data_IF_441823718746
#
_entry.id   IF_441823718746
#
_cell.length_a   1.000
_cell.length_b   1.000
_cell.length_c   1.000
_cell.angle_alpha   90.00
_cell.angle_beta   90.00
_cell.angle_gamma   90.00
#
_symmetry.space_group_name_H-M   'P 1'
#
loop_
_entity.id
_entity.type
_entity.pdbx_description
1 polymer ?
#
# COMPACT_ATOMS: atom_id res chain seq x y z
N UNK A 1 -21.51 12.02 10.38
CA UNK A 1 -19.66 11.85 10.23
C UNK A 1 -18.92 10.66 10.60
N UNK A 2 -19.94 9.17 11.38
CA UNK A 2 -18.74 8.38 10.97
C UNK A 2 -18.70 7.14 9.95
N UNK A 3 -19.54 7.44 8.85
CA UNK A 3 -19.96 6.81 7.62
C UNK A 3 -18.07 7.38 6.77
N UNK A 4 -17.39 8.30 7.19
CA UNK A 4 -16.39 8.86 6.21
C UNK A 4 -15.33 8.92 6.97
N UNK A 5 -15.57 8.36 8.19
CA UNK A 5 -14.02 7.59 9.17
C UNK A 5 -13.21 6.67 8.58
N UNK A 6 -14.05 5.73 7.70
CA UNK A 6 -12.98 4.87 7.07
C UNK A 6 -12.04 5.21 6.15
N UNK A 7 -13.39 5.71 4.80
CA UNK A 7 -12.24 6.42 3.65
C UNK A 7 -11.27 7.18 3.97
N UNK A 8 -11.43 8.36 5.29
CA UNK A 8 -10.39 9.07 5.36
C UNK A 8 -9.25 8.85 6.68
N UNK A 9 -9.89 7.22 6.98
CA UNK A 9 -8.24 7.06 7.11
C UNK A 9 -7.18 6.23 6.30
N UNK A 10 -8.31 5.31 5.00
CA UNK A 10 -7.46 4.98 4.30
C UNK A 10 -6.56 6.05 3.31
N UNK A 11 -7.21 7.24 2.82
CA UNK A 11 -6.42 8.36 2.47
C UNK A 11 -5.68 8.72 3.18
N UNK A 12 -6.01 9.22 4.55
CA UNK A 12 -4.56 9.26 5.34
C UNK A 12 -3.20 8.33 5.50
N UNK A 13 -3.18 7.14 5.30
CA UNK A 13 -2.59 5.96 4.81
C UNK A 13 -2.14 5.64 3.93
N UNK A 14 -2.60 6.49 2.44
CA UNK A 14 -2.33 6.52 1.18
C UNK A 14 -1.49 7.43 1.06
N UNK A 15 -1.61 8.58 1.74
CA UNK A 15 -0.64 9.74 1.73
C UNK A 15 0.66 9.37 2.60
N UNK A 16 0.73 8.85 3.57
CA UNK A 16 1.62 8.22 5.03
C UNK A 16 2.52 6.90 3.74
N UNK A 17 2.14 6.52 3.25
CA UNK A 17 2.97 5.66 2.02
C UNK A 17 3.43 6.13 0.51
N UNK A 18 2.67 7.80 0.44
CA UNK A 18 3.74 8.51 -0.80
C UNK A 18 4.79 8.91 -0.47
N UNK A 19 5.36 8.92 0.53
CA UNK A 19 6.69 8.96 1.11
C UNK A 19 7.93 7.84 0.60
N UNK A 20 7.22 6.62 0.49
CA UNK A 20 7.83 5.63 -0.23
C UNK A 20 8.77 6.19 -1.49
N UNK A 21 8.24 6.90 -2.28
CA UNK A 21 8.46 7.36 -3.40
C UNK A 21 9.84 8.11 -3.30
N UNK A 22 9.77 9.05 -2.22
CA UNK A 22 10.35 10.01 -2.15
C UNK A 22 12.05 9.67 -1.21
N UNK A 23 11.51 8.67 0.01
CA UNK A 23 12.52 8.07 0.61
C UNK A 23 13.66 6.95 -0.12
N UNK A 24 13.08 6.56 -1.29
CA UNK A 24 14.02 5.90 -2.46
C UNK A 24 14.95 7.02 -3.13
N UNK A 25 14.07 7.76 -3.81
CA UNK A 25 15.62 8.87 -4.31
C UNK A 25 16.33 9.36 -3.13
N UNK A 26 15.69 9.71 -1.90
CA UNK A 26 16.88 9.94 -1.27
C UNK A 26 17.48 9.00 -0.25
N UNK A 27 17.34 7.85 -0.72
CA UNK A 27 17.95 7.18 -0.15
C UNK A 27 19.77 6.88 -0.94
N UNK A 28 20.71 6.28 0.06
CA UNK A 28 22.05 6.55 0.01
C UNK A 28 22.32 5.40 -1.28
N UNK A 29 23.29 5.35 -2.18
CA UNK A 29 24.09 5.12 -2.82
C UNK A 29 24.70 3.05 -2.10
N UNK A 30 23.81 1.86 -2.69
CA UNK A 30 23.89 0.69 -2.31
C UNK A 30 22.56 0.85 -1.21
N UNK A 31 21.59 1.17 -1.16
CA UNK A 31 20.48 1.10 -1.11
C UNK A 31 19.72 -0.35 -2.01
N UNK A 32 19.59 -1.53 -2.01
CA UNK A 32 18.15 -1.96 -3.01
C UNK A 32 17.12 -2.42 -2.26
N UNK A 33 16.45 -2.80 -3.29
CA UNK A 33 15.16 -2.91 -2.89
C UNK A 33 14.88 -4.02 -2.15
N UNK A 34 15.66 -5.36 -2.01
CA UNK A 34 14.85 -6.24 -1.34
C UNK A 34 15.65 -5.95 0.35
N UNK A 35 16.97 -5.24 0.41
CA UNK A 35 17.23 -4.96 1.83
C UNK A 35 16.27 -3.75 2.58
N UNK A 36 15.87 -2.90 1.52
CA UNK A 36 15.24 -1.73 2.04
C UNK A 36 13.61 -2.66 2.69
N UNK A 37 13.10 -3.27 1.67
CA UNK A 37 12.13 -3.64 2.30
C UNK A 37 11.91 -4.65 3.68
N UNK A 38 13.17 -5.24 3.75
CA UNK A 38 13.47 -5.62 4.70
C UNK A 38 13.45 -4.73 6.25
N UNK A 39 14.49 -3.85 6.12
CA UNK A 39 14.31 -3.24 7.06
C UNK A 39 13.20 -1.88 7.34
N UNK A 40 12.73 -1.78 6.19
CA UNK A 40 11.22 -0.75 6.67
C UNK A 40 10.05 -2.08 7.09
N UNK A 41 9.92 -3.19 6.55
CA UNK A 41 9.02 -4.14 7.41
C UNK A 41 9.59 -4.83 8.96
N UNK A 42 11.40 -4.68 9.41
CA UNK A 42 11.43 -5.14 10.89
C UNK A 42 11.47 -3.85 11.36
N UNK A 43 11.84 -2.52 10.93
CA UNK A 43 11.96 -1.61 12.08
C UNK A 43 9.64 -1.30 12.03
N UNK A 44 9.47 -1.51 11.37
CA UNK A 44 7.74 -0.96 10.99
C UNK A 44 7.37 -2.37 12.21
N UNK A 45 7.47 -3.00 12.65
CA UNK A 45 7.10 -4.17 13.53
C UNK A 45 7.94 -3.61 14.42
N UNK A 46 8.94 -3.83 15.02
CA UNK A 46 9.50 -3.40 16.10
C UNK A 46 8.94 -2.07 16.71
N UNK A 47 8.83 -0.96 15.91
CA UNK A 47 8.21 -0.13 16.43
C UNK A 47 6.94 -0.43 16.95
N UNK A 48 5.58 -0.95 16.14
CA UNK A 48 4.49 -1.30 16.58
C UNK A 48 4.35 -2.13 17.41
N UNK A 49 5.56 -3.32 17.78
CA UNK A 49 5.26 -4.18 19.20
C UNK A 49 5.66 -3.30 20.55
N UNK A 50 6.49 -2.03 20.46
CA UNK A 50 6.83 -1.36 21.27
C UNK A 50 5.86 -0.47 21.45
N UNK A 51 5.15 0.02 20.14
CA UNK A 51 3.76 0.77 20.95
C UNK A 51 2.59 -0.29 21.58
N UNK A 52 2.15 -1.45 20.65
CA UNK A 52 1.25 -2.45 21.40
C UNK A 52 1.66 -2.79 23.22
N UNK A 53 2.54 -2.44 23.19
CA UNK A 53 3.64 -2.93 24.46
C UNK A 53 3.28 -2.25 25.44
N UNK A 54 2.86 -1.02 25.15
CA UNK A 54 2.54 0.55 26.16
C UNK A 54 1.43 0.78 26.04
N UNK A 55 0.61 0.50 25.22
CA UNK A 55 -0.72 0.50 24.99
C UNK A 55 -1.49 -0.67 25.91
N UNK A 56 -0.94 -1.82 25.84
CA UNK A 56 -1.67 -2.50 26.65
C UNK A 56 -2.31 -3.92 25.35
N UNK A 57 -1.78 -3.46 24.17
CA UNK A 57 -2.66 -4.52 23.22
C UNK A 57 -1.64 -6.08 22.52
N UNK A 58 -1.53 -6.52 23.73
CA UNK A 58 -0.29 -7.37 23.25
C UNK A 58 -1.09 -8.32 24.24
N UNK A 59 -2.20 -7.91 25.09
CA UNK A 59 -3.04 -8.84 25.79
C UNK A 59 -4.04 -9.84 25.28
N UNK A 60 -3.41 -10.66 24.68
CA UNK A 60 -4.14 -11.98 23.45
C UNK A 60 -3.43 -12.94 23.72
N UNK A 61 -4.06 -14.53 23.73
CA UNK A 61 -3.37 -15.73 23.85
C UNK A 61 -2.77 -16.11 22.15
N UNK A 62 -1.37 -15.83 22.73
CA UNK A 62 -0.81 -16.74 21.14
C UNK A 62 -1.57 -18.00 20.44
N UNK A 63 -1.64 -18.86 21.22
CA UNK A 63 -2.50 -20.05 21.19
C UNK A 63 -3.45 -19.81 20.37
N UNK A 64 -4.41 -18.81 20.66
CA UNK A 64 -5.71 -18.58 19.95
C UNK A 64 -5.94 -18.43 18.71
N UNK A 65 -4.44 -17.10 18.23
CA UNK A 65 -4.20 -16.27 17.03
C UNK A 65 -4.81 -16.79 15.43
N UNK A 66 -4.96 -16.52 14.70
CA UNK A 66 -5.59 -16.89 13.46
C UNK A 66 -4.49 -16.85 12.88
N UNK A 67 -3.22 -17.55 13.37
CA UNK A 67 -2.24 -17.68 12.55
C UNK A 67 -2.37 -18.54 10.90
N UNK A 68 -3.06 -18.84 10.41
CA UNK A 68 -3.54 -19.07 8.80
C UNK A 68 -3.71 -18.41 8.08
N UNK A 69 -4.46 -17.03 9.09
CA UNK A 69 -4.85 -15.88 7.82
C UNK A 69 -3.52 -14.49 8.10
N UNK A 70 -2.94 -14.77 9.51
CA UNK A 70 -1.63 -13.72 9.51
C UNK A 70 -0.47 -14.30 9.24
N UNK A 71 -0.37 -15.58 8.71
CA UNK A 71 0.67 -16.43 7.52
C UNK A 71 0.46 -15.95 6.10
N UNK A 72 -1.13 -16.00 5.59
CA UNK A 72 -1.78 -15.60 4.43
C UNK A 72 -1.03 -14.34 4.08
N UNK A 73 -1.84 -13.00 5.07
CA UNK A 73 -1.72 -11.81 4.85
C UNK A 73 0.19 -11.67 4.61
N UNK A 74 0.81 -12.52 5.29
CA UNK A 74 2.19 -12.04 5.12
C UNK A 74 2.72 -12.92 4.38
N UNK A 75 2.55 -13.45 3.48
CA UNK A 75 3.31 -14.35 2.41
C UNK A 75 2.40 -13.95 0.62
N UNK A 76 1.04 -13.32 1.53
CA UNK A 76 0.72 -11.99 0.44
C UNK A 76 1.66 -10.67 0.17
N UNK A 77 1.72 -10.18 1.25
CA UNK A 77 2.80 -9.14 0.99
C UNK A 77 4.22 -9.03 0.50
N UNK A 78 5.05 -10.35 1.43
CA UNK A 78 5.95 -10.45 1.16
C UNK A 78 5.92 -10.92 -0.46
N UNK A 79 5.18 -11.55 -1.01
CA UNK A 79 5.08 -12.07 -2.69
C UNK A 79 4.79 -10.74 -3.29
N UNK A 80 3.86 -9.99 -3.00
CA UNK A 80 3.81 -8.34 -3.36
C UNK A 80 4.77 -7.42 -3.59
N UNK A 81 5.81 -7.97 -2.42
CA UNK A 81 7.41 -6.56 -2.64
C UNK A 81 8.50 -7.78 -3.18
N UNK A 82 8.31 -9.23 -2.99
CA UNK A 82 9.33 -9.62 -3.98
C UNK A 82 9.25 -9.49 -5.39
N UNK A 83 8.04 -9.85 -6.15
CA UNK A 83 7.36 -9.61 -7.13
C UNK A 83 7.41 -8.02 -8.20
N UNK A 84 7.27 -7.01 -7.42
CA UNK A 84 6.74 -6.41 -7.49
C UNK A 84 8.69 -5.44 -7.86
N UNK A 85 9.84 -5.72 -6.75
CA UNK A 85 10.88 -5.16 -6.23
C UNK A 85 11.90 -5.95 -7.55
N UNK A 86 11.74 -7.16 -7.96
CA UNK A 86 12.52 -8.14 -8.85
C UNK A 86 12.27 -7.55 -9.78
N UNK A 87 11.09 -7.23 -10.61
CA UNK A 87 10.62 -6.69 -11.54
C UNK A 87 10.88 -5.31 -11.80
N UNK A 88 10.31 -4.48 -11.08
CA UNK A 88 10.16 -2.92 -11.46
C UNK A 88 11.23 -2.65 -12.19
N UNK A 89 12.62 -2.79 -12.45
CA UNK A 89 14.03 -2.65 -12.64
C UNK A 89 13.70 -2.15 -14.42
N UNK A 90 13.55 -3.64 -14.51
CA UNK A 90 12.93 -4.86 -15.96
C UNK A 90 12.10 -4.17 -16.80
N UNK A 91 10.66 -3.44 -16.33
CA UNK A 91 9.95 -2.75 -16.88
C UNK A 91 9.81 -1.37 -17.22
N UNK A 92 11.03 -0.74 -15.76
CA UNK A 92 10.80 0.82 -15.75
C UNK A 92 9.94 1.24 -14.70
N UNK A 93 10.46 2.04 -13.41
CA UNK A 93 9.55 2.34 -12.78
C UNK A 93 8.25 3.09 -12.54
N UNK A 94 8.31 4.01 -13.58
CA UNK A 94 6.88 4.51 -14.11
C UNK A 94 5.70 3.40 -14.11
N UNK A 95 6.31 2.44 -14.83
CA UNK A 95 5.33 1.40 -15.88
C UNK A 95 4.96 0.58 -14.97
N UNK A 96 5.89 0.06 -14.13
CA UNK A 96 5.69 -1.27 -13.38
C UNK A 96 4.85 -0.32 -12.00
N UNK A 97 4.95 0.63 -11.90
CA UNK A 97 4.25 1.66 -10.19
C UNK A 97 3.26 1.71 -10.71
N UNK A 98 2.63 2.22 -12.16
CA UNK A 98 1.43 2.30 -12.39
C UNK A 98 0.07 0.67 -13.03
N UNK A 99 1.38 -0.13 -13.21
CA UNK A 99 0.50 -1.42 -13.56
C UNK A 99 0.26 -1.96 -12.02
N UNK A 100 1.19 -1.81 -10.95
CA UNK A 100 0.71 -2.60 -10.23
C UNK A 100 -0.14 -1.84 -9.12
N UNK A 101 -0.48 -0.51 -8.96
CA UNK A 101 -0.95 0.39 -8.57
C UNK A 101 -2.71 0.31 -9.16
N UNK A 102 -2.65 0.05 -10.35
CA UNK A 102 -4.05 -0.57 -11.25
C UNK A 102 -4.77 -1.72 -11.01
N UNK A 103 -3.49 -2.32 -11.31
CA UNK A 103 -4.55 -3.82 -10.75
C UNK A 103 -5.35 -3.69 -9.80
N UNK A 104 -4.15 -3.52 -8.52
CA UNK A 104 -4.65 -3.97 -7.20
C UNK A 104 -6.58 -3.84 -6.89
N UNK A 105 -7.50 -2.52 -7.50
CA UNK A 105 -8.59 -2.26 -7.20
C UNK A 105 -9.34 -3.51 -8.04
N UNK A 106 -8.97 -3.53 -9.44
CA UNK A 106 -9.08 -4.94 -9.88
C UNK A 106 -9.46 -6.13 -9.47
N UNK A 107 -8.24 -6.57 -9.12
CA UNK A 107 -8.32 -7.35 -7.96
C UNK A 107 -8.86 -7.54 -7.30
N UNK A 108 -8.83 -6.63 -6.24
CA UNK A 108 -9.47 -6.60 -4.84
C UNK A 108 -11.25 -6.77 -5.08
N UNK A 109 -11.88 -6.28 -6.47
CA UNK A 109 -13.25 -6.24 -6.69
C UNK A 109 -13.23 -7.95 -6.97
N UNK A 110 -12.47 -8.62 -7.68
CA UNK A 110 -12.58 -10.12 -8.19
C UNK A 110 -12.03 -10.90 -6.47
N UNK A 111 -11.47 -10.41 -5.68
CA UNK A 111 -11.30 -11.30 -4.47
C UNK A 111 -12.31 -10.93 -3.37
N UNK A 112 -13.29 -9.92 -3.57
CA UNK A 112 -14.02 -9.46 -2.68
C UNK A 112 -15.20 -10.17 -3.22
N UNK A 113 -15.45 -10.44 -4.75
CA UNK A 113 -16.79 -11.24 -5.72
C UNK A 113 -16.47 -13.12 -4.85
N UNK A 114 -15.35 -13.50 -4.98
CA UNK A 114 -15.13 -14.77 -5.08
C UNK A 114 -15.38 -15.00 -3.45
N UNK A 115 -14.67 -14.72 -2.49
CA UNK A 115 -15.09 -14.70 -1.16
C UNK A 115 -16.10 -14.01 -0.42
N UNK A 116 -16.37 -13.39 -0.85
CA UNK A 116 -17.33 -12.45 0.16
C UNK A 116 -18.76 -12.36 -0.75
N UNK A 117 -18.99 -12.63 -2.23
CA UNK A 117 -19.90 -12.43 -3.06
C UNK A 117 -20.64 -11.02 -3.13
N UNK A 118 -19.89 -9.93 -2.95
CA UNK A 118 -19.96 -8.55 -3.05
C UNK A 118 -19.38 -8.38 -4.06
N UNK A 119 -20.52 -7.34 -4.88
CA UNK A 119 -20.18 -6.95 -6.24
C UNK A 119 -20.15 -5.51 -6.28
N UNK A 120 -18.67 -4.76 -6.43
CA UNK A 120 -18.40 -3.64 -6.52
C UNK A 120 -19.65 -2.33 -7.67
N UNK A 121 -20.12 -1.64 -6.48
CA UNK A 121 -21.15 -1.04 -7.40
C UNK A 121 -20.76 0.03 -8.78
N UNK A 122 -21.73 0.67 -9.41
CA UNK A 122 -21.35 1.41 -10.83
C UNK A 122 -20.84 2.51 -11.03
N UNK A 123 -20.72 3.21 -10.04
CA UNK A 123 -19.65 4.47 -9.31
C UNK A 123 -18.56 4.00 -9.00
N UNK A 124 -18.42 2.76 -8.18
CA UNK A 124 -17.21 2.28 -7.90
C UNK A 124 -16.15 1.57 -9.51
N UNK A 125 -16.93 1.35 -10.23
CA UNK A 125 -16.53 1.08 -11.85
C UNK A 125 -15.94 2.28 -12.20
N UNK A 126 -16.95 3.73 -12.33
CA UNK A 126 -16.67 4.98 -12.75
C UNK A 126 -15.06 5.25 -12.05
N UNK A 127 -15.40 5.41 -10.67
CA UNK A 127 -14.31 6.14 -10.09
C UNK A 127 -13.02 4.98 -10.28
N UNK A 128 -13.04 4.05 -10.74
CA UNK A 128 -11.79 3.48 -10.64
C UNK A 128 -11.27 3.44 -11.88
N UNK A 129 -12.42 3.37 -13.01
CA UNK A 129 -11.86 3.72 -14.17
C UNK A 129 -10.90 5.19 -14.34
N UNK A 130 -11.87 6.12 -13.72
CA UNK A 130 -11.08 8.00 -13.82
C UNK A 130 -9.90 7.71 -12.77
N UNK A 131 -9.43 6.81 -11.60
CA UNK A 131 -8.82 6.95 -10.65
C UNK A 131 -7.24 6.51 -11.75
N UNK A 132 -7.34 5.23 -12.53
CA UNK A 132 -6.09 4.43 -13.15
C UNK A 132 -6.01 5.35 -14.15
N UNK A 133 -6.88 6.14 -15.01
CA UNK A 133 -6.18 6.71 -16.23
C UNK A 133 -5.84 8.22 -15.50
N UNK A 134 -6.59 8.39 -14.65
CA UNK A 134 -4.94 9.89 -13.71
C UNK A 134 -3.96 9.31 -13.71
N UNK A 135 -4.01 8.33 -12.61
CA UNK A 135 -2.53 8.00 -12.59
C UNK A 135 -1.50 7.18 -14.08
N UNK A 136 -2.25 6.99 -14.80
CA UNK A 136 -1.48 6.96 -15.79
C UNK A 136 -0.92 8.08 -17.06
N UNK A 137 -2.15 9.05 -16.53
CA UNK A 137 -2.17 10.50 -17.24
C UNK A 137 -0.17 11.24 -16.24
N UNK A 138 -0.60 11.24 -15.20
CA UNK A 138 0.47 11.29 -14.11
C UNK A 138 1.94 10.75 -14.67
N UNK A 139 1.85 9.63 -14.67
CA UNK A 139 3.28 8.63 -14.86
C UNK A 139 3.51 9.04 -16.61
N UNK A 140 4.90 10.35 -16.83
CA UNK A 140 5.11 9.99 -18.50
C UNK A 140 5.90 8.51 -18.65
N UNK A 141 4.81 7.82 -19.50
CA UNK A 141 5.20 6.64 -20.03
C UNK A 141 5.90 6.52 -21.39
N UNK A 142 5.87 7.64 -21.88
CA UNK A 142 6.90 8.01 -23.54
C UNK A 142 7.84 7.38 -22.97
N UNK A 143 8.89 7.61 -22.06
CA UNK A 143 10.15 7.19 -21.88
C UNK A 143 10.08 5.28 -21.48
N UNK A 144 9.30 4.83 -21.34
CA UNK A 144 8.76 3.34 -21.03
C UNK A 144 9.38 2.53 -22.37
N UNK A 145 10.21 2.52 -22.60
CA UNK A 145 9.75 0.53 -23.55
C UNK A 145 9.07 -0.55 -22.74
N UNK A 146 8.22 -0.67 -23.06
CA UNK A 146 7.12 -1.90 -22.91
C UNK A 146 8.20 -3.30 -22.63
N UNK A 147 9.43 -3.24 -21.35
CA UNK A 147 10.15 -4.31 -21.05
C UNK A 147 9.56 -5.50 -21.04
N UNK A 148 10.79 -6.79 -20.15
CA UNK A 148 10.33 -8.12 -20.51
C UNK A 148 8.97 -8.55 -20.25
N UNK A 149 8.34 -8.74 -20.90
CA UNK A 149 6.71 -9.09 -20.62
C UNK A 149 6.52 -10.10 -19.39
N UNK A 150 7.97 -10.80 -19.24
CA UNK A 150 7.54 -11.96 -18.40
C UNK A 150 7.55 -11.18 -16.88
N UNK A 151 8.75 -9.94 -16.53
CA UNK A 151 8.40 -9.19 -15.54
C UNK A 151 7.31 -8.12 -15.12
N UNK A 152 6.97 -7.98 -15.89
CA UNK A 152 5.15 -7.23 -16.16
C UNK A 152 4.37 -8.20 -15.57
N UNK A 153 4.14 -9.72 -16.39
CA UNK A 153 3.70 -10.61 -15.21
C UNK A 153 4.00 -10.53 -13.86
N UNK A 154 5.09 -10.29 -13.59
CA UNK A 154 5.16 -10.42 -11.93
C UNK A 154 4.85 -9.12 -11.17
N UNK A 155 4.60 -8.35 -12.26
CA UNK A 155 4.33 -6.74 -11.44
C UNK A 155 2.72 -7.11 -10.86
N UNK A 156 1.97 -7.70 -12.43
CA UNK A 156 0.97 -7.44 -12.14
C UNK A 156 0.36 -8.66 -11.19
N UNK A 157 1.14 -10.35 -10.70
CA UNK A 157 0.89 -10.88 -10.04
C UNK A 157 1.02 -10.03 -8.60
N UNK A 158 1.72 -9.56 -8.41
CA UNK A 158 2.10 -8.30 -6.80
C UNK A 158 1.18 -7.63 -6.43
N UNK A 159 0.43 -7.32 -7.64
CA UNK A 159 -0.81 -6.27 -7.38
C UNK A 159 -2.03 -7.32 -7.21
N UNK A 160 -1.94 -8.86 -7.37
CA UNK A 160 -2.78 -9.32 -6.96
C UNK A 160 -2.55 -9.62 -5.70
N UNK A 161 -1.56 -9.95 -5.05
CA UNK A 161 -0.67 -10.73 -3.76
C UNK A 161 -1.24 -9.63 -2.78
N UNK A 162 -1.37 -7.88 -3.14
CA UNK A 162 -1.56 -7.02 -2.38
C UNK A 162 -2.90 -6.75 -2.34
N UNK A 163 -3.84 -6.97 -3.26
CA UNK A 163 -5.27 -6.63 -3.69
C UNK A 163 -5.47 -8.16 -2.49
N UNK A 164 -5.23 -9.41 -2.39
CA UNK A 164 -5.53 -10.24 -1.77
C UNK A 164 -5.71 -9.89 -0.19
N UNK A 165 -4.18 -9.49 0.54
CA UNK A 165 -3.93 -8.86 1.39
C UNK A 165 -4.64 -8.09 1.84
N UNK A 166 -5.36 -7.17 1.09
CA UNK A 166 -6.25 -5.81 1.71
C UNK A 166 -7.35 -6.48 1.89
N UNK A 167 -7.86 -7.66 0.39
CA UNK A 167 -9.34 -8.37 0.99
C UNK A 167 -8.76 -8.72 2.09
N UNK A 168 -8.61 -9.78 2.92
CA UNK A 168 -8.67 -10.84 3.67
C UNK A 168 -8.10 -10.00 5.22
N UNK A 169 -7.47 -9.38 5.49
CA UNK A 169 -6.66 -8.34 6.34
C UNK A 169 -7.70 -8.09 7.05
N UNK A 170 -8.79 -7.39 6.61
CA UNK A 170 -9.82 -7.07 8.47
C UNK A 170 -10.62 -8.21 8.91
N UNK A 171 -10.54 -9.63 8.48
CA UNK A 171 -11.19 -10.26 9.15
C UNK A 171 -10.02 -10.46 11.08
N UNK A 172 -8.84 -9.93 10.52
CA UNK A 172 -7.95 -10.43 11.66
C UNK A 172 -8.45 -8.89 13.12
N UNK A 173 -8.94 -7.94 12.46
CA UNK A 173 -9.72 -7.24 13.40
C UNK A 173 -11.06 -7.58 14.37
N UNK A 174 -11.23 -8.43 14.05
CA UNK A 174 -12.33 -9.67 14.95
C UNK A 174 -11.68 -10.13 16.06
N UNK A 175 -10.40 -10.03 16.52
CA UNK A 175 -9.67 -10.78 17.47
C UNK A 175 -8.23 -10.10 17.54
N UNK A 176 -7.55 -9.11 16.76
CA UNK A 176 -6.81 -8.55 16.98
C UNK A 176 -6.52 -6.61 16.66
N UNK A 177 -6.23 -6.01 17.32
CA UNK A 177 -6.02 -4.74 16.73
C UNK A 177 -5.28 -4.46 15.49
N UNK A 178 -5.01 -3.37 15.23
CA UNK A 178 -4.88 -3.41 13.72
C UNK A 178 -3.34 -3.09 13.90
N UNK A 179 -2.58 -2.16 15.20
CA UNK A 179 -1.46 -2.37 15.50
C UNK A 179 -0.68 -3.93 15.80
N UNK A 180 -1.55 -4.41 16.20
CA UNK A 180 -1.03 -6.09 16.86
C UNK A 180 -0.97 -6.79 15.23
N UNK A 181 -1.70 -6.62 14.51
CA UNK A 181 -1.89 -7.18 13.42
C UNK A 181 -1.09 -7.19 12.42
N UNK A 182 -0.75 -5.97 12.40
CA UNK A 182 0.50 -5.48 11.58
C UNK A 182 1.58 -5.51 11.86
N UNK A 183 2.20 -5.69 13.43
CA UNK A 183 3.21 -5.76 13.93
C UNK A 183 3.57 -7.65 13.90
N UNK A 184 2.65 -8.68 13.66
CA UNK A 184 2.54 -9.79 13.29
C UNK A 184 2.97 -9.86 11.98
N UNK A 185 2.29 -9.16 11.17
CA UNK A 185 2.51 -9.43 10.05
C UNK A 185 3.98 -8.83 9.16
N UNK A 186 3.98 -8.02 9.88
CA UNK A 186 5.45 -7.39 9.20
C UNK A 186 6.89 -7.73 9.91
N UNK A 187 6.52 -8.66 10.46
CA UNK A 187 7.76 -9.37 11.70
C UNK A 187 7.53 -11.04 10.86
N UNK A 188 6.92 -11.25 10.20
CA UNK A 188 6.57 -12.64 9.71
C UNK A 188 7.23 -12.15 8.27
N UNK A 189 6.65 -10.85 7.53
CA UNK A 189 6.99 -10.69 5.88
C UNK A 189 9.19 -10.09 6.24
N UNK A 190 9.72 -9.39 7.27
CA UNK A 190 10.61 -9.26 7.78
C UNK A 190 11.61 -10.55 7.77
N UNK A 191 10.92 -11.29 8.55
CA UNK A 191 11.64 -12.67 8.65
C UNK A 191 11.57 -13.66 7.13
N UNK A 192 10.79 -13.34 6.50
CA UNK A 192 10.59 -14.29 5.32
C UNK A 192 11.83 -13.84 4.38
N UNK A 193 11.94 -12.40 4.14
CA UNK A 193 12.76 -11.71 3.33
C UNK A 193 14.08 -11.66 4.14
N UNK A 194 14.79 -11.88 5.20
CA UNK A 194 15.65 -11.80 5.70
C UNK A 194 16.66 -12.91 4.83
N UNK A 195 16.59 -14.18 4.39
CA UNK A 195 17.60 -14.85 3.75
C UNK A 195 18.41 -14.30 2.86
N UNK A 196 17.08 -13.71 1.62
CA UNK A 196 17.35 -12.50 0.58
C UNK A 196 18.04 -11.16 0.92
N UNK A 197 17.99 -10.46 1.92
CA UNK A 197 18.60 -9.27 2.96
C UNK A 197 19.58 -9.75 2.80
N UNK A 198 20.22 -10.83 3.78
CA UNK A 198 21.89 -11.49 3.90
C UNK A 198 22.16 -11.59 2.70
N UNK A 199 21.75 -12.01 1.52
CA UNK A 199 22.82 -11.69 0.46
C UNK A 199 23.19 -10.42 -0.42
N UNK A 200 22.01 -9.61 0.26
CA UNK A 200 22.25 -7.74 0.33
C UNK A 200 23.39 -6.69 0.63
N UNK A 201 24.30 -5.93 0.25
CA UNK A 201 24.72 -4.56 0.87
C UNK A 201 23.70 -4.26 1.65
N UNK A 202 24.22 -4.25 3.30
CA UNK A 202 23.43 -3.56 4.49
C UNK A 202 24.03 -2.40 4.30
N UNK A 203 25.30 -2.19 4.80
CA UNK A 203 25.71 -1.17 4.69
C UNK A 203 25.63 0.17 4.65
N UNK A 204 24.59 0.79 3.72
CA UNK A 204 24.23 2.01 3.75
C UNK A 204 23.24 2.75 4.80
N UNK A 205 22.40 1.10 5.38
CA UNK A 205 21.71 1.79 6.36
C UNK A 205 22.50 2.08 7.60
N UNK A 206 23.55 2.60 8.02
CA UNK A 206 24.75 3.06 8.98
C UNK A 206 25.21 4.40 8.68
N UNK A 207 24.55 5.12 7.84
CA UNK A 207 24.78 6.33 7.22
C UNK A 207 23.88 7.13 7.96
N UNK A 208 23.78 8.52 8.03
CA UNK A 208 22.71 9.11 8.74
C UNK A 208 21.16 9.58 7.79
N UNK A 209 21.56 9.28 6.26
CA UNK A 209 20.19 9.65 5.33
C UNK A 209 19.83 7.73 5.10
N UNK A 210 20.74 7.14 5.17
CA UNK A 210 20.23 6.04 5.42
C UNK A 210 19.33 5.19 6.73
N UNK A 211 19.60 5.66 7.54
CA UNK A 211 18.73 5.31 9.10
C UNK A 211 17.57 6.51 8.60
N UNK A 212 17.20 7.74 8.30
CA UNK A 212 16.63 8.43 7.88
C UNK A 212 15.54 7.51 7.13
N UNK A 213 15.93 7.50 5.79
CA UNK A 213 15.14 6.48 5.16
C UNK A 213 14.51 5.08 5.91
N UNK A 214 15.41 4.62 6.62
CA UNK A 214 14.79 3.02 6.88
C UNK A 214 13.56 3.48 8.25
N UNK A 215 13.49 4.93 9.10
CA UNK A 215 12.82 4.96 10.02
C UNK A 215 11.68 5.39 9.77
N UNK A 216 11.82 5.98 8.57
CA UNK A 216 10.71 7.04 7.64
C UNK A 216 9.95 5.64 6.82
N UNK A 217 10.50 4.65 6.65
CA UNK A 217 9.88 3.72 5.71
C UNK A 217 9.42 2.49 6.51
N UNK A 218 9.76 2.75 7.68
CA UNK A 218 9.26 1.42 8.98
C UNK A 218 8.10 2.31 10.00
N UNK A 219 8.54 3.51 10.02
CA UNK A 219 7.48 3.91 11.11
C UNK A 219 5.95 4.25 10.53
N UNK A 220 6.44 5.60 9.41
CA UNK A 220 5.26 5.82 8.46
C UNK A 220 4.79 5.41 7.80
N UNK A 221 5.40 4.52 6.96
CA UNK A 221 5.26 3.33 5.71
C UNK A 221 4.74 1.92 6.03
N UNK A 222 5.25 1.73 7.13
CA UNK A 222 5.25 -0.16 7.67
C UNK A 222 3.92 0.31 9.17
N UNK A 223 4.43 1.48 9.16
CA UNK A 223 3.70 1.38 11.00
C UNK A 223 2.49 2.24 10.80
N UNK A 224 2.45 3.15 10.70
CA UNK A 224 1.59 4.12 10.56
C UNK A 224 0.20 4.19 9.49
N UNK A 225 1.02 3.93 8.25
CA UNK A 225 0.18 3.73 7.07
C UNK A 225 -1.08 2.72 6.80
N UNK A 226 0.28 1.61 6.98
CA UNK A 226 -0.93 -0.08 7.29
C UNK A 226 -1.65 -0.01 8.35
N UNK A 227 -1.28 0.68 9.96
CA UNK A 227 -2.39 0.51 10.86
C UNK A 227 -3.78 1.11 10.03
N UNK A 228 -3.56 2.71 9.67
CA UNK A 228 -4.24 3.55 9.45
C UNK A 228 -5.15 2.79 8.23
N UNK A 229 -4.48 2.37 7.36
CA UNK A 229 -5.58 1.68 5.93
C UNK A 229 -6.18 0.63 6.94
N UNK A 230 -6.12 -0.67 7.38
CA UNK A 230 -6.57 -1.88 8.55
C UNK A 230 -7.21 -0.99 9.20
N UNK A 231 -7.40 -0.11 10.06
CA UNK A 231 -8.46 0.37 10.71
C UNK A 231 -9.71 0.83 9.91
N UNK A 232 -9.18 1.68 8.28
CA UNK A 232 -10.10 1.96 8.09
C UNK A 232 -11.20 0.78 6.93
N UNK A 233 -10.30 -0.04 7.11
CA UNK A 233 -11.10 -1.71 6.27
C UNK A 233 -12.07 -1.92 7.40
N UNK A 234 -12.02 -1.24 8.66
CA UNK A 234 -13.31 -1.77 9.74
C UNK A 234 -14.41 -1.28 8.67
N UNK A 235 -14.63 -0.22 8.57
CA UNK A 235 -15.90 0.59 7.70
C UNK A 235 -15.90 1.32 6.78
N UNK A 236 -14.89 0.60 5.63
CA UNK A 236 -14.34 0.62 4.42
C UNK A 236 -14.58 -0.77 3.63
N UNK A 237 -15.18 -0.94 2.40
CA UNK A 237 -14.88 -2.40 2.01
C UNK A 237 -13.69 -2.13 1.19
N UNK A 238 -12.82 -3.59 0.94
CA UNK A 238 -11.59 -3.54 0.14
C UNK A 238 -12.06 -2.89 -1.14
N UNK A 239 -12.63 -2.96 -1.75
CA UNK A 239 -12.87 -2.94 -3.12
C UNK A 239 -12.76 -1.29 -3.10
N UNK A 240 -13.43 -0.74 -2.26
CA UNK A 240 -13.33 0.94 -2.15
C UNK A 240 -11.73 1.45 -1.70
N UNK A 241 -11.30 0.85 -0.40
CA UNK A 241 -10.29 0.96 0.05
C UNK A 241 -8.97 0.71 -1.25
N UNK A 242 -8.88 0.10 -1.86
CA UNK A 242 -8.13 -0.12 -2.92
C UNK A 242 -8.26 0.98 -3.71
N UNK A 243 -9.12 1.28 -4.29
CA UNK A 243 -9.29 2.44 -4.75
C UNK A 243 -8.80 3.67 -4.47
N UNK A 244 -9.35 4.22 -3.38
CA UNK A 244 -8.82 5.44 -2.61
C UNK A 244 -7.20 5.44 -2.29
N UNK A 245 -6.46 4.06 -2.39
CA UNK A 245 -5.31 4.04 -2.45
C UNK A 245 -4.29 4.51 -3.06
N UNK A 246 -5.20 4.59 -4.43
CA UNK A 246 -4.47 5.42 -5.63
C UNK A 246 -4.51 6.94 -5.33
N UNK A 247 -4.58 7.41 -4.22
CA UNK A 247 -4.57 8.80 -3.77
C UNK A 247 -2.99 8.72 -3.83
N UNK A 248 -1.79 7.37 -3.77
CA UNK A 248 -0.36 7.35 -2.76
C UNK A 248 0.06 8.25 -3.96
N UNK A 249 -0.18 7.95 -5.10
CA UNK A 249 0.61 8.90 -6.24
C UNK A 249 0.30 10.46 -6.29
N UNK A 250 -0.79 10.71 -6.14
CA UNK A 250 -0.63 12.26 -5.76
C UNK A 250 -0.08 12.96 -4.93
N UNK A 251 0.25 12.39 -3.42
CA UNK A 251 1.28 12.46 -2.45
C UNK A 251 2.83 12.31 -2.87
N UNK A 252 2.71 11.81 -3.52
CA UNK A 252 4.42 11.32 -4.20
C UNK A 252 4.83 12.51 -5.21
N UNK A 253 3.82 12.97 -5.99
CA UNK A 253 3.56 14.21 -6.93
C UNK A 253 3.85 15.09 -6.53
N UNK A 254 3.18 15.02 -5.08
CA UNK A 254 3.64 16.20 -4.17
C UNK A 254 4.92 16.81 -3.68
N UNK A 255 5.25 15.53 -3.21
CA UNK A 255 6.67 15.74 -2.08
C UNK A 255 7.72 15.85 -4.04
N UNK A 256 7.60 14.93 -4.77
CA UNK A 256 8.46 15.57 -5.83
C UNK A 256 8.41 17.35 -6.33
N UNK A 257 7.45 17.93 -6.37
CA UNK A 257 6.95 18.90 -6.33
C UNK A 257 8.11 20.03 -5.17
N UNK A 258 7.64 19.57 -4.53
CA UNK A 258 7.74 20.52 -3.36
C UNK A 258 9.21 20.76 -2.85
N UNK A 259 9.89 19.24 -3.02
CA UNK A 259 11.20 18.94 -1.91
C UNK A 259 11.96 18.36 -3.32
N UNK A 260 11.62 17.99 -4.44
CA UNK A 260 12.50 18.00 -5.46
C UNK A 260 12.73 18.55 -6.57
N UNK A 261 11.69 19.92 -6.42
CA UNK A 261 11.57 20.12 -7.38
C UNK A 261 11.07 20.46 -8.89
N UNK A 262 10.35 18.68 -8.75
CA UNK A 262 9.91 18.73 -10.07
C UNK A 262 9.09 18.91 -10.75
N UNK A 263 8.90 19.71 -12.28
CA UNK A 263 7.94 20.46 -12.99
C UNK A 263 6.87 18.90 -13.88
N UNK A 264 6.03 19.53 -13.64
CA UNK A 264 4.83 18.63 -13.77
C UNK A 264 4.29 19.56 -15.06
N UNK A 265 3.83 18.55 -15.76
CA UNK A 265 3.44 19.17 -17.61
C UNK A 265 2.16 18.68 -17.23
N UNK A 266 0.99 19.69 -18.11
CA UNK A 266 0.09 19.79 -18.52
C UNK A 266 -0.79 18.41 -17.84
N UNK A 267 -0.65 17.71 -18.93
CA UNK A 267 -1.29 15.77 -18.89
C UNK A 267 -1.12 15.71 -17.44
N UNK A 268 -0.10 15.76 -16.55
CA UNK A 268 -0.12 15.62 -15.27
C UNK A 268 -0.84 15.96 -14.38
N UNK A 269 -1.10 17.23 -14.53
CA UNK A 269 -2.29 17.81 -13.54
C UNK A 269 -3.80 17.40 -14.09
N UNK A 270 -4.16 17.35 -15.53
CA UNK A 270 -5.14 16.63 -15.77
C UNK A 270 -5.42 15.65 -14.94
N UNK A 271 -3.98 14.14 -15.14
CA UNK A 271 -4.10 13.02 -14.34
C UNK A 271 -4.33 13.25 -12.80
N UNK A 272 -3.94 13.89 -12.24
CA UNK A 272 -3.85 14.42 -10.82
C UNK A 272 -5.75 15.16 -10.09
N UNK A 273 -5.85 15.72 -11.47
CA UNK A 273 -7.54 16.15 -10.84
C UNK A 273 -8.63 15.11 -11.42
N UNK A 274 -8.11 13.86 -12.41
CA UNK A 274 -9.19 13.06 -12.17
C UNK A 274 -8.89 11.75 -11.09
N UNK A 275 -7.98 12.02 -10.69
CA UNK A 275 -7.77 10.89 -9.36
C UNK A 275 -8.33 11.73 -8.32
N UNK A 276 -8.28 12.59 -8.23
CA UNK A 276 -8.94 13.86 -6.92
C UNK A 276 -10.22 13.46 -7.20
N UNK A 277 -11.10 13.66 -8.35
CA UNK A 277 -12.46 13.56 -8.36
C UNK A 277 -12.82 12.25 -8.64
N UNK A 278 -11.79 10.98 -8.92
CA UNK A 278 -12.56 9.66 -8.37
C UNK A 278 -12.30 9.37 -6.94
N UNK A 279 -11.94 10.24 -5.91
CA UNK A 279 -11.72 10.25 -4.47
C UNK A 279 -12.94 10.42 -4.14
N UNK A 280 -12.81 12.02 -4.61
CA UNK A 280 -14.14 12.40 -4.21
C UNK A 280 -15.65 11.80 -4.35
N UNK A 281 -15.46 11.21 -5.57
CA UNK A 281 -17.11 10.43 -6.36
C UNK A 281 -16.96 8.97 -5.15
N UNK A 282 -16.21 8.60 -4.95
CA UNK A 282 -16.49 7.39 -3.87
C UNK A 282 -16.29 8.14 -2.56
N UNK A 283 -16.03 8.84 -1.80
CA UNK A 283 -16.73 9.39 -0.87
C UNK A 283 -17.99 9.13 -1.08
N UNK A 284 -18.54 10.12 -1.33
CA UNK A 284 -19.66 10.60 -1.85
C UNK A 284 -20.97 9.87 -1.93
N UNK A 285 -19.80 8.89 -2.93
CA UNK A 285 -21.20 7.13 -2.41
C UNK A 285 -20.78 6.66 -1.33
N UNK A 286 -19.89 6.27 -0.77
CA UNK A 286 -20.10 6.02 0.89
C UNK A 286 -21.09 6.61 1.60
N UNK A 287 -21.03 7.95 1.64
CA UNK A 287 -21.90 9.16 2.55
C UNK A 287 -22.82 8.69 2.36
N UNK A 288 -23.30 8.66 0.64
CA UNK A 288 -25.07 8.42 0.90
C UNK A 288 -25.49 6.96 0.82
N UNK A 289 -24.41 6.09 1.03
CA UNK A 289 -25.43 4.59 1.06
C UNK A 289 -25.32 4.49 2.61
N UNK A 290 -24.42 5.36 3.58
CA UNK A 290 -24.44 5.20 5.39
C UNK A 290 -25.93 5.49 5.62
N UNK A 291 -26.49 6.56 4.80
CA UNK A 291 -27.77 7.38 5.27
C UNK A 291 -28.87 6.40 4.99
N UNK A 292 -28.85 5.29 3.75
CA UNK A 292 -29.61 4.78 3.39
C UNK A 292 -29.80 3.71 4.22
N UNK A 293 -28.46 3.18 4.81
CA UNK A 293 -29.09 1.98 5.58
C UNK A 293 -29.40 2.60 7.36
N UNK A 294 -29.39 4.03 7.65
CA UNK A 294 -29.86 4.40 9.15
C UNK A 294 -31.07 5.12 8.87
N UNK A 295 -32.09 4.44 7.61
CA UNK A 295 -33.48 5.09 7.60
C UNK A 295 -33.81 3.40 7.43
#
# INVERSE_FOLDING_TARGET
MSALKGPILVLLGSLCFSTTGLMQVLAPQGANAVSTAFFRMAVGSICLFIWCFFTGQLRFDWKTLPWKRLIACALCLTEAQVFFFSSVKDVGVAVGTVVYIGVAPCAAAIFAFLLYRKKPSTVWWLSTALAITGVVLMNDLSAGRLGDMSALGFIVAAGFGYALYVTISPVLLERLSAEASIAIISSLVSLALLPAALCMPMQWVLSPMGLFTVFDLGIVTAGLAFTLVLNGLKQTDSTVASTLLLGEPLGAVGWGVLLLGEQIGFIGYCGMTMVFFSIVLLCWEQHRRSKTQDC
#
